data_IF_368247119947
#
_entry.id   IF_368247119947
#
_cell.length_a   1.000
_cell.length_b   1.000
_cell.length_c   1.000
_cell.angle_alpha   90.00
_cell.angle_beta   90.00
_cell.angle_gamma   90.00
#
_symmetry.space_group_name_H-M   'P 1'
#
loop_
_entity.id
_entity.type
_entity.pdbx_description
1 polymer ?
#
# COMPACT_ATOMS: atom_id res chain seq x y z
N UNK A 1 -8.17 -10.22 -28.11
CA UNK A 1 -7.43 -10.88 -27.06
C UNK A 1 -8.58 -10.07 -25.69
N UNK A 2 -8.86 -10.96 -25.02
CA UNK A 2 -9.40 -10.74 -23.87
C UNK A 2 -8.43 -10.95 -22.69
N UNK A 3 -8.24 -9.59 -22.18
CA UNK A 3 -7.35 -9.24 -21.14
C UNK A 3 -7.91 -10.24 -19.80
N UNK A 4 -7.50 -11.46 -19.90
CA UNK A 4 -7.09 -12.45 -18.74
C UNK A 4 -6.69 -11.60 -17.67
N UNK A 5 -7.09 -10.60 -17.44
CA UNK A 5 -6.21 -10.36 -15.84
C UNK A 5 -5.71 -11.86 -14.95
N UNK A 6 -4.53 -11.77 -15.07
CA UNK A 6 -4.05 -12.98 -14.30
C UNK A 6 -4.56 -12.78 -12.67
N UNK A 7 -6.01 -13.64 -12.04
CA UNK A 7 -5.84 -13.21 -10.81
C UNK A 7 -5.06 -13.52 -10.21
N UNK A 8 -5.08 -12.15 -9.69
CA UNK A 8 -3.69 -11.87 -8.39
C UNK A 8 -4.60 -12.86 -7.31
N UNK A 9 -3.66 -13.96 -7.07
CA UNK A 9 -4.48 -15.05 -6.05
C UNK A 9 -3.20 -13.96 -4.77
N UNK A 10 -4.25 -13.30 -3.98
CA UNK A 10 -3.93 -12.69 -3.05
C UNK A 10 -3.22 -13.57 -1.78
N UNK A 11 -2.02 -13.23 -1.67
CA UNK A 11 -1.23 -14.31 -0.54
C UNK A 11 -1.56 -13.78 0.29
N UNK A 12 -2.23 -14.89 1.59
CA UNK A 12 -2.90 -14.04 3.32
C UNK A 12 -0.86 -14.88 4.16
N UNK A 13 -0.62 -13.70 4.80
CA UNK A 13 0.08 -14.39 5.18
C UNK A 13 -0.02 -14.26 7.04
N UNK A 14 -0.29 -15.58 7.71
CA UNK A 14 -0.60 -15.72 8.38
C UNK A 14 -0.21 -14.73 9.79
N UNK A 15 -0.81 -14.49 11.03
CA UNK A 15 -0.08 -13.38 11.98
C UNK A 15 1.14 -14.13 12.61
N UNK A 16 1.44 -15.29 12.91
CA UNK A 16 2.37 -15.97 13.27
C UNK A 16 3.41 -15.56 12.61
N UNK A 17 3.35 -15.60 11.52
CA UNK A 17 4.39 -15.83 10.32
C UNK A 17 5.24 -13.85 10.61
N UNK A 18 4.45 -12.90 10.78
CA UNK A 18 4.55 -11.74 10.15
C UNK A 18 5.23 -11.64 12.27
N UNK A 19 4.85 -12.18 12.97
CA UNK A 19 5.16 -12.03 14.37
C UNK A 19 6.82 -12.40 14.55
N UNK A 20 7.25 -13.84 14.03
CA UNK A 20 8.25 -14.68 13.71
C UNK A 20 9.23 -13.01 12.94
N UNK A 21 8.53 -12.82 11.91
CA UNK A 21 9.77 -11.82 11.25
C UNK A 21 10.06 -10.35 12.21
N UNK A 22 8.97 -9.89 13.10
CA UNK A 22 9.51 -9.11 13.78
C UNK A 22 10.01 -9.73 14.77
N UNK A 23 10.17 -10.59 15.37
CA UNK A 23 11.02 -10.76 16.20
C UNK A 23 12.45 -10.27 15.88
N UNK A 24 12.51 -10.74 14.99
CA UNK A 24 14.07 -10.83 14.13
C UNK A 24 14.56 -9.28 14.58
N UNK A 25 13.87 -8.18 14.43
CA UNK A 25 14.21 -6.73 14.53
C UNK A 25 14.90 -6.80 15.64
N UNK A 26 14.76 -7.15 16.86
CA UNK A 26 15.81 -6.97 17.87
C UNK A 26 14.83 -6.05 19.25
N UNK A 27 13.23 -6.62 18.91
CA UNK A 27 12.65 -6.26 20.16
C UNK A 27 12.15 -5.17 20.36
N UNK A 28 11.46 -4.77 21.32
CA UNK A 28 10.57 -3.57 21.72
C UNK A 28 11.29 -2.13 21.33
N UNK A 29 12.75 -2.22 21.74
CA UNK A 29 13.50 -1.03 21.65
C UNK A 29 13.59 -0.32 19.86
N UNK A 30 13.54 -1.03 18.73
CA UNK A 30 13.40 -0.87 17.40
C UNK A 30 12.30 -0.49 17.27
N UNK A 31 11.01 -1.20 17.88
CA UNK A 31 9.38 -0.55 17.64
C UNK A 31 9.42 0.38 17.96
N UNK A 32 10.18 0.91 19.21
CA UNK A 32 9.69 2.41 20.04
C UNK A 32 10.69 4.00 20.07
N UNK A 33 12.49 2.97 19.34
CA UNK A 33 13.03 4.29 18.93
C UNK A 33 12.32 5.06 17.89
N UNK A 34 12.39 6.47 17.72
CA UNK A 34 11.76 7.88 17.73
C UNK A 34 11.96 7.40 15.89
N UNK A 35 13.59 7.22 15.83
CA UNK A 35 14.22 7.19 14.11
C UNK A 35 13.64 6.58 13.23
N UNK A 36 12.66 5.25 13.71
CA UNK A 36 12.74 4.29 13.20
C UNK A 36 11.27 4.44 12.51
N UNK A 37 11.58 3.99 11.11
CA UNK A 37 10.20 3.63 10.28
C UNK A 37 9.89 2.66 9.44
N UNK A 38 8.90 1.74 9.39
CA UNK A 38 8.47 0.87 9.04
C UNK A 38 7.24 0.73 7.66
N UNK A 39 7.88 0.08 6.73
CA UNK A 39 7.07 0.07 5.33
C UNK A 39 6.90 -1.25 4.74
N UNK A 40 5.91 -1.23 4.40
CA UNK A 40 5.40 -3.06 3.85
C UNK A 40 4.72 -2.30 2.23
N UNK A 41 5.64 -2.64 1.45
CA UNK A 41 5.95 -2.49 0.17
C UNK A 41 4.39 -3.43 -0.87
N UNK A 42 3.72 -4.34 -0.03
CA UNK A 42 3.13 -5.29 -0.60
C UNK A 42 1.79 -5.29 -0.10
N UNK A 43 1.39 -4.86 0.58
CA UNK A 43 0.45 -5.06 2.34
C UNK A 43 -0.75 -5.53 2.01
N UNK A 44 -1.43 -5.76 0.65
CA UNK A 44 -2.84 -6.10 0.03
C UNK A 44 -3.75 -5.37 0.76
N UNK A 45 -5.01 -6.48 1.34
CA UNK A 45 -6.17 -5.87 1.99
C UNK A 45 -5.75 -5.09 3.97
N UNK A 46 -4.34 -5.52 4.01
CA UNK A 46 -3.89 -4.90 5.28
C UNK A 46 -3.65 -6.23 6.46
N UNK A 47 -3.96 -7.19 6.17
CA UNK A 47 -3.38 -8.32 7.64
C UNK A 47 -2.04 -8.50 8.07
N UNK A 48 -1.26 -8.14 7.05
CA UNK A 48 0.37 -8.13 7.85
C UNK A 48 0.31 -6.40 8.19
N UNK A 49 -0.64 -5.35 7.94
CA UNK A 49 -0.17 -4.27 8.74
C UNK A 49 -0.28 -4.13 10.05
N UNK A 50 -1.98 -4.69 10.40
CA UNK A 50 -2.28 -4.82 11.48
C UNK A 50 -1.79 -5.66 12.88
N UNK A 51 -0.67 -6.43 12.46
CA UNK A 51 0.49 -7.17 13.06
C UNK A 51 1.48 -6.03 13.38
N UNK A 52 1.51 -5.30 12.40
CA UNK A 52 2.92 -4.40 12.59
C UNK A 52 2.26 -3.27 13.14
N UNK A 53 1.28 -3.01 13.37
CA UNK A 53 0.89 -1.94 13.73
C UNK A 53 0.74 -1.93 15.12
N UNK A 54 0.29 -2.95 15.65
CA UNK A 54 -0.01 -3.39 16.58
C UNK A 54 0.83 -3.86 17.87
N UNK A 55 2.16 -4.58 16.73
CA UNK A 55 3.83 -4.85 17.40
C UNK A 55 3.92 -3.02 18.12
N UNK A 56 4.11 -2.40 17.18
CA UNK A 56 4.63 -1.12 17.43
C UNK A 56 3.80 -0.63 18.55
N UNK A 57 2.61 -0.24 18.51
CA UNK A 57 1.67 0.31 19.16
C UNK A 57 1.81 0.11 20.91
N UNK A 58 2.08 -1.47 21.20
CA UNK A 58 2.31 -1.96 22.26
C UNK A 58 3.54 -1.63 22.53
N UNK A 59 4.49 -1.51 21.94
CA UNK A 59 6.28 -1.24 22.28
C UNK A 59 5.64 0.65 22.41
N UNK A 60 5.11 1.45 22.03
CA UNK A 60 5.04 2.72 22.15
C UNK A 60 4.29 2.66 23.64
N UNK A 61 3.31 2.09 23.52
CA UNK A 61 2.77 2.18 24.89
C UNK A 61 3.40 1.39 26.20
N UNK A 62 3.68 1.09 25.73
CA UNK A 62 4.77 0.75 27.31
C UNK A 62 5.85 2.18 27.44
N UNK A 63 6.25 2.45 26.41
CA UNK A 63 7.23 3.85 26.50
C UNK A 63 6.67 4.74 26.96
N UNK A 64 5.59 5.16 26.76
CA UNK A 64 4.59 6.27 27.15
C UNK A 64 3.88 5.68 28.41
N UNK A 65 4.05 4.84 29.04
CA UNK A 65 3.17 4.59 30.78
C UNK A 65 1.72 4.39 30.62
N UNK A 66 1.18 4.02 28.79
CA UNK A 66 -0.07 4.20 28.81
C UNK A 66 -0.67 5.00 28.39
N UNK A 67 -0.11 6.14 27.94
CA UNK A 67 -0.89 7.09 26.49
C UNK A 67 -1.12 6.50 25.64
N UNK A 68 -2.26 6.20 25.75
CA UNK A 68 -2.80 5.55 24.00
C UNK A 68 -2.81 6.62 23.36
N UNK A 69 -3.08 7.99 23.61
CA UNK A 69 -3.57 9.04 22.66
C UNK A 69 -1.73 9.03 21.85
N UNK A 70 -0.65 9.61 22.68
CA UNK A 70 0.41 9.23 22.03
C UNK A 70 1.38 8.11 21.39
N UNK A 71 0.74 6.96 22.07
CA UNK A 71 1.24 5.80 21.33
C UNK A 71 0.17 5.56 20.07
N UNK A 72 -0.74 5.71 20.27
CA UNK A 72 -1.38 5.51 18.55
C UNK A 72 -0.93 6.94 17.75
N UNK A 73 -0.86 7.72 17.89
CA UNK A 73 -0.39 9.25 17.42
C UNK A 73 0.78 8.63 16.12
N UNK A 74 2.07 8.23 16.88
CA UNK A 74 3.44 7.94 16.78
C UNK A 74 3.63 6.71 15.55
N UNK A 75 2.26 5.92 16.11
CA UNK A 75 2.21 4.23 15.29
C UNK A 75 1.73 4.91 14.17
N UNK A 76 0.50 5.83 13.95
CA UNK A 76 0.54 6.02 13.11
C UNK A 76 1.31 6.94 11.71
N UNK A 77 1.95 7.82 12.44
CA UNK A 77 2.78 8.53 11.86
C UNK A 77 4.46 7.49 11.34
N UNK A 78 4.72 6.49 12.34
CA UNK A 78 5.75 5.54 11.99
C UNK A 78 6.06 4.33 10.68
N UNK A 79 4.18 4.31 10.39
CA UNK A 79 3.95 3.21 9.39
C UNK A 79 3.98 3.72 8.30
N UNK A 80 4.18 2.93 6.76
CA UNK A 80 3.70 3.22 5.61
C UNK A 80 3.70 1.87 4.51
N UNK A 81 2.65 2.11 3.75
CA UNK A 81 2.34 0.71 2.97
C UNK A 81 1.94 1.52 1.60
N UNK A 82 2.47 0.51 0.99
CA UNK A 82 1.90 0.48 -0.36
C UNK A 82 1.58 -0.67 -1.27
N UNK A 83 0.57 -0.55 -2.08
CA UNK A 83 0.20 -1.87 -2.27
C UNK A 83 -0.11 -1.41 -4.09
N UNK A 84 -0.04 -2.38 -5.18
CA UNK A 84 -0.46 -1.94 -6.41
C UNK A 84 -1.88 -1.94 -7.24
N UNK A 85 -2.31 -3.39 -6.44
CA UNK A 85 -3.89 -3.71 -6.43
C UNK A 85 -5.09 -2.09 -5.18
N UNK A 86 -5.28 -1.43 -6.69
CA UNK A 86 -6.07 0.06 -5.67
C UNK A 86 -7.52 -0.75 -5.01
N UNK A 87 -7.65 -1.56 -5.53
CA UNK A 87 -8.82 -1.83 -4.94
C UNK A 87 -9.15 -2.58 -3.25
N UNK A 88 -7.19 -3.01 -2.88
CA UNK A 88 -6.65 -3.36 -1.47
C UNK A 88 -6.73 -2.03 -0.83
N UNK A 89 -6.54 -1.03 -1.23
CA UNK A 89 -6.05 0.33 -0.43
C UNK A 89 -7.31 0.42 0.75
N UNK A 90 -8.51 0.89 0.28
CA UNK A 90 -9.46 0.96 0.98
C UNK A 90 -9.61 -0.02 2.35
N UNK A 91 -9.55 -1.02 2.22
CA UNK A 91 -9.74 -2.64 2.95
C UNK A 91 -8.49 -2.56 4.21
N UNK A 92 -7.63 -2.42 3.37
CA UNK A 92 -6.21 -1.98 4.31
C UNK A 92 -6.25 -0.52 5.29
N UNK A 93 -7.01 0.41 4.82
CA UNK A 93 -6.67 1.72 5.21
C UNK A 93 -7.91 1.48 6.49
N UNK A 94 -9.05 0.93 6.36
CA UNK A 94 -9.97 0.84 7.01
C UNK A 94 -9.45 -0.49 8.08
N UNK A 95 -8.95 -1.57 7.71
CA UNK A 95 -8.68 -2.44 9.10
C UNK A 95 -7.86 -1.55 10.14
N UNK A 96 -6.61 -0.62 9.39
CA UNK A 96 -5.89 -0.01 10.58
C UNK A 96 -6.77 1.49 11.25
N UNK A 97 -7.62 1.88 10.36
CA UNK A 97 -8.85 3.20 11.37
C UNK A 97 -9.26 2.24 12.23
N UNK A 98 -10.24 1.23 12.10
CA UNK A 98 -10.98 0.05 13.27
C UNK A 98 -9.58 -0.79 14.15
N UNK A 99 -8.48 -0.56 13.85
CA UNK A 99 -7.43 -1.42 14.86
C UNK A 99 -7.64 0.49 15.95
N UNK A 100 -7.17 1.43 15.61
CA UNK A 100 -6.84 2.89 15.86
C UNK A 100 -8.39 3.43 16.80
N UNK A 101 -9.54 3.31 15.99
CA UNK A 101 -10.80 3.39 16.63
C UNK A 101 -11.24 2.57 18.00
N UNK A 102 -10.81 1.52 17.90
CA UNK A 102 -11.15 0.54 18.91
C UNK A 102 -10.10 0.66 20.46
N UNK A 103 -8.74 0.97 20.00
CA UNK A 103 -7.77 1.06 21.07
C UNK A 103 -8.26 2.45 21.89
N UNK A 104 -8.85 3.69 21.27
CA UNK A 104 -9.31 4.59 21.55
C UNK A 104 -10.51 4.34 22.20
N UNK A 105 -10.91 3.99 24.00
CA UNK A 105 -12.09 3.62 24.20
C UNK A 105 -13.27 4.48 24.68
N UNK A 106 -13.08 5.27 23.67
CA UNK A 106 -14.16 6.65 23.78
C UNK A 106 -14.74 6.36 22.23
N UNK A 107 -16.14 7.42 21.96
CA UNK A 107 -16.67 7.84 20.70
C UNK A 107 -15.52 8.81 20.52
N UNK A 108 -14.96 8.69 18.87
CA UNK A 108 -14.31 9.81 18.60
C UNK A 108 -14.95 10.97 17.63
N UNK A 109 -13.88 12.50 17.90
CA UNK A 109 -14.87 13.50 17.42
C UNK A 109 -14.60 13.39 15.84
N UNK A 110 -15.35 13.97 15.43
CA UNK A 110 -15.21 14.64 14.02
C UNK A 110 -14.56 14.26 13.82
N UNK A 111 -13.75 15.18 13.70
CA UNK A 111 -11.88 16.00 13.88
C UNK A 111 -11.23 14.69 13.96
N UNK A 112 -11.12 13.87 14.97
CA UNK A 112 -10.23 12.95 15.21
C UNK A 112 -10.27 11.57 14.32
N UNK A 113 -11.43 11.68 13.48
CA UNK A 113 -11.89 10.78 13.00
C UNK A 113 -11.23 10.94 11.28
N UNK A 114 -11.25 12.39 10.91
CA UNK A 114 -10.52 13.07 9.99
C UNK A 114 -9.26 12.94 9.98
N UNK A 115 -8.75 13.01 11.50
CA UNK A 115 -6.80 13.05 11.14
C UNK A 115 -6.76 11.96 11.14
N UNK A 116 -6.82 10.69 11.67
CA UNK A 116 -7.15 9.27 11.54
C UNK A 116 -7.24 9.21 10.12
N UNK A 117 -8.00 9.52 9.61
CA UNK A 117 -8.50 8.73 7.99
C UNK A 117 -7.54 9.36 7.17
N UNK A 118 -7.20 11.25 7.46
CA UNK A 118 -5.79 11.74 6.43
C UNK A 118 -4.57 11.56 6.87
N UNK A 119 -4.18 10.98 7.50
CA UNK A 119 -2.97 10.37 7.76
C UNK A 119 -2.90 8.91 7.51
N UNK A 120 -4.17 7.79 7.48
CA UNK A 120 -4.13 6.97 6.58
C UNK A 120 -4.17 6.90 4.87
N UNK A 121 -4.93 8.08 4.02
CA UNK A 121 -4.30 8.03 3.30
C UNK A 121 -2.85 8.70 2.89
N UNK A 122 -2.37 9.03 3.41
CA UNK A 122 -1.18 9.06 2.88
C UNK A 122 -0.08 8.23 3.44
N UNK A 123 -0.67 7.68 4.05
CA UNK A 123 0.58 6.39 4.85
C UNK A 123 0.38 5.27 3.96
N UNK A 124 -0.87 5.07 3.59
CA UNK A 124 -1.40 3.85 2.70
C UNK A 124 -1.77 3.62 1.12
N UNK A 125 -0.91 3.78 0.00
CA UNK A 125 -0.96 4.12 -1.22
C UNK A 125 -0.96 3.76 -1.85
N UNK A 126 -1.65 3.36 -3.27
CA UNK A 126 -1.66 2.33 -4.35
C UNK A 126 -0.61 3.18 -5.28
N UNK A 127 0.35 2.67 -5.37
CA UNK A 127 1.66 3.01 -6.20
C UNK A 127 2.42 2.00 -6.80
N UNK A 128 2.71 2.61 -7.66
CA UNK A 128 3.72 1.82 -8.92
C UNK A 128 4.95 2.63 -8.99
N UNK A 129 6.09 1.86 -8.55
CA UNK A 129 7.61 2.71 -8.21
C UNK A 129 8.14 3.13 -10.02
N UNK A 130 7.47 1.84 -10.33
CA UNK A 130 8.07 1.88 -12.47
C UNK A 130 7.81 2.77 -13.28
N UNK A 131 5.91 3.25 -12.99
CA UNK A 131 5.12 3.84 -13.48
C UNK A 131 5.92 5.28 -13.84
N UNK A 132 6.25 6.07 -13.36
CA UNK A 132 6.93 6.96 -13.62
C UNK A 132 8.46 6.89 -14.36
N UNK A 133 8.86 5.98 -14.14
CA UNK A 133 10.01 5.56 -15.23
C UNK A 133 9.45 5.47 -16.52
N UNK A 134 7.91 4.74 -16.67
CA UNK A 134 7.67 3.93 -18.14
C UNK A 134 7.17 5.58 -18.68
N UNK A 135 6.54 6.33 -18.20
CA UNK A 135 6.15 7.23 -18.27
C UNK A 135 6.96 8.35 -19.18
N UNK A 136 7.96 8.35 -18.33
CA UNK A 136 9.27 9.16 -18.71
C UNK A 136 9.64 8.63 -20.15
N UNK A 137 9.57 7.21 -20.46
CA UNK A 137 10.17 6.36 -21.63
C UNK A 137 9.29 6.94 -22.68
N UNK A 138 7.98 6.87 -22.58
CA UNK A 138 6.53 6.64 -23.84
C UNK A 138 6.88 7.90 -23.91
N UNK A 139 6.99 9.15 -22.78
CA UNK A 139 7.14 10.81 -23.37
C UNK A 139 8.28 11.03 -24.21
N UNK A 140 9.63 10.05 -24.23
CA UNK A 140 10.18 10.27 -25.28
C UNK A 140 10.53 10.65 -26.55
N UNK A 141 10.88 11.47 -27.65
CA UNK A 141 10.53 11.34 -29.28
C UNK A 141 10.63 10.41 -29.99
N UNK A 142 12.03 9.65 -29.36
CA UNK A 142 12.55 8.54 -30.10
C UNK A 142 10.91 7.15 -29.95
N UNK A 143 10.71 7.40 -28.65
CA UNK A 143 9.31 6.03 -28.26
C UNK A 143 8.07 6.67 -29.12
N UNK A 144 7.99 7.60 -29.10
CA UNK A 144 6.68 8.26 -29.78
C UNK A 144 6.94 7.81 -31.22
N UNK A 145 7.77 7.78 -31.89
CA UNK A 145 8.08 7.62 -33.25
C UNK A 145 7.54 6.22 -33.50
N UNK A 146 8.54 5.17 -33.23
CA UNK A 146 8.17 3.91 -33.05
C UNK A 146 6.49 3.59 -32.97
N UNK A 147 6.38 3.96 -31.84
CA UNK A 147 5.13 3.76 -31.52
C UNK A 147 3.80 4.29 -33.01
N UNK A 148 4.04 5.04 -33.83
CA UNK A 148 3.32 6.15 -34.22
C UNK A 148 3.71 4.67 -36.07
N UNK A 149 5.15 4.65 -35.95
CA UNK A 149 5.09 3.37 -37.37
C UNK A 149 4.82 2.09 -36.75
N UNK A 150 4.52 1.81 -35.50
CA UNK A 150 3.68 0.24 -35.37
C UNK A 150 2.12 0.51 -35.59
N UNK A 151 1.70 1.71 -35.04
CA UNK A 151 0.18 2.13 -35.69
C UNK A 151 0.11 2.16 -37.20
N UNK A 152 1.39 2.36 -37.97
CA UNK A 152 0.89 2.38 -39.33
C UNK A 152 1.27 1.00 -39.89
N UNK A 153 1.99 0.22 -39.25
CA UNK A 153 2.17 -1.04 -39.54
C UNK A 153 1.03 -2.40 -39.26
N UNK A 154 0.13 -2.07 -38.18
CA UNK A 154 -1.19 -2.41 -37.72
C UNK A 154 -2.40 -2.03 -38.27
N UNK A 155 -2.05 -0.90 -39.25
CA UNK A 155 -3.57 -0.83 -39.77
C UNK A 155 -3.38 -1.16 -41.68
N UNK A 156 -2.00 -0.90 -41.83
CA UNK A 156 -1.64 -1.39 -43.12
C UNK A 156 -1.78 -2.92 -43.56
N UNK A 157 -1.15 -3.62 -41.78
CA UNK A 157 -1.88 -5.40 -41.53
C UNK A 157 -3.26 -5.50 -41.92
N UNK A 158 -4.15 -4.85 -40.86
CA UNK A 158 -5.39 -4.91 -40.97
C UNK A 158 -6.32 -4.63 -42.49
N UNK A 159 -6.11 -3.64 -43.59
CA UNK A 159 -6.19 -3.35 -44.50
C UNK A 159 -5.80 -4.42 -45.76
N UNK A 160 -4.79 -5.04 -45.55
CA UNK A 160 -4.75 -6.56 -46.07
C UNK A 160 -5.22 -7.40 -45.51
N UNK A 161 -5.71 -7.50 -44.36
CA UNK A 161 -6.75 -8.45 -44.12
C UNK A 161 -8.15 -8.47 -44.50
N UNK A 162 -8.65 -7.25 -44.59
CA UNK A 162 -9.98 -6.87 -44.96
C UNK A 162 -10.02 -6.60 -46.38
N UNK A 163 -9.10 -6.37 -47.01
CA UNK A 163 -8.95 -6.70 -48.66
C UNK A 163 -8.86 -7.71 -49.56
N UNK A 164 -8.64 -8.79 -48.47
CA UNK A 164 -8.51 -10.25 -48.39
C UNK A 164 -9.58 -11.06 -48.71
N UNK A 165 -10.96 -10.87 -47.91
CA UNK A 165 -11.96 -11.56 -47.97
C UNK A 165 -13.64 -10.62 -49.32
N UNK A 166 -12.91 -10.16 -50.25
CA UNK A 166 -13.41 -9.61 -51.41
C UNK A 166 -13.20 -10.56 -52.48
#
# INVERSE_FOLDING_TARGET
MSNKELEQGQIFTPPWVTNEMLDLLGGDDVLSDHENFFFEPTCGDGQMLIVIVERIYKALLAKYDGDIEKALSETLYKFYASELDETLIPPARMRVWQFAAKEIKRELSLFEQYLIAHQLQQSIECRDALKESIDAIHSCPGMRALKREELKRQKSKKLATEGAIK
#
